data_IF_953556519974
#
_entry.id   IF_953556519974
#
_cell.length_a   1.000
_cell.length_b   1.000
_cell.length_c   1.000
_cell.angle_alpha   90.00
_cell.angle_beta   90.00
_cell.angle_gamma   90.00
#
_symmetry.space_group_name_H-M   'P 1'
#
loop_
_entity.id
_entity.type
_entity.pdbx_description
1 polymer ?
#
# COMPACT_ATOMS: atom_id res chain seq x y z
N UNK A 1 28.83 22.82 -35.36
CA UNK A 1 29.17 22.80 -33.84
C UNK A 1 29.30 24.26 -33.62
N UNK A 2 28.64 24.38 -32.58
CA UNK A 2 28.83 25.20 -31.50
C UNK A 2 27.87 24.99 -30.31
N UNK A 3 28.56 24.88 -28.74
CA UNK A 3 27.94 24.23 -28.19
C UNK A 3 26.92 24.55 -27.54
N UNK A 4 25.62 23.96 -26.70
CA UNK A 4 24.90 24.51 -26.13
C UNK A 4 25.16 24.99 -24.39
N UNK A 5 24.88 25.87 -23.84
CA UNK A 5 24.95 26.12 -22.35
C UNK A 5 24.94 25.27 -21.56
N UNK A 6 25.50 25.13 -20.30
CA UNK A 6 25.44 24.20 -19.21
C UNK A 6 24.19 24.65 -18.69
N UNK A 7 23.52 23.09 -17.98
CA UNK A 7 22.39 23.52 -16.74
C UNK A 7 22.61 23.98 -16.47
N UNK A 8 21.67 25.43 -15.27
CA UNK A 8 21.94 25.60 -14.01
C UNK A 8 22.24 24.75 -12.71
N UNK A 9 23.34 24.75 -12.09
CA UNK A 9 23.35 23.83 -10.89
C UNK A 9 22.05 24.37 -10.41
N UNK A 10 21.34 23.17 -9.89
CA UNK A 10 20.05 22.96 -8.04
C UNK A 10 21.39 24.24 -7.09
N UNK A 11 21.51 25.38 -6.94
CA UNK A 11 21.21 26.41 -5.39
C UNK A 11 20.14 26.06 -4.51
N UNK A 12 20.97 25.70 -3.51
CA UNK A 12 20.28 25.47 -1.96
C UNK A 12 18.60 26.85 -2.14
N UNK A 13 17.76 25.50 -1.98
CA UNK A 13 16.41 26.54 -1.75
C UNK A 13 16.58 26.92 -0.08
N UNK A 14 15.55 27.84 0.22
CA UNK A 14 16.11 28.73 1.13
C UNK A 14 15.21 27.94 2.27
N UNK A 15 15.43 28.04 3.59
CA UNK A 15 15.06 27.64 4.91
C UNK A 15 14.14 28.15 4.90
N UNK A 16 12.33 27.82 5.01
CA UNK A 16 11.05 28.10 5.42
C UNK A 16 11.03 28.00 6.68
N UNK A 17 10.78 29.11 7.66
CA UNK A 17 9.83 28.78 8.61
C UNK A 17 8.89 27.83 8.64
N UNK A 18 9.40 26.76 9.75
CA UNK A 18 7.59 25.81 10.38
C UNK A 18 6.64 26.96 10.54
N UNK A 19 5.83 27.31 10.40
CA UNK A 19 4.53 27.63 10.51
C UNK A 19 3.54 26.78 10.81
N UNK A 20 3.36 26.26 12.37
CA UNK A 20 1.80 25.28 12.39
C UNK A 20 0.66 26.39 12.31
N UNK A 21 0.34 26.01 11.19
CA UNK A 21 -1.21 26.00 10.60
C UNK A 21 -2.48 24.96 11.25
N UNK A 22 -3.51 25.39 11.30
CA UNK A 22 -4.94 24.36 12.00
C UNK A 22 -5.23 24.51 10.84
N UNK A 23 -5.63 22.85 10.07
CA UNK A 23 -6.29 22.43 9.03
C UNK A 23 -6.32 21.29 8.12
N UNK A 24 -6.47 20.34 8.60
CA UNK A 24 -6.09 19.05 8.26
C UNK A 24 -6.42 17.77 8.76
N UNK A 25 -7.62 17.02 8.43
CA UNK A 25 -8.10 15.77 9.11
C UNK A 25 -9.12 14.83 8.12
N UNK A 26 -9.26 15.10 7.19
CA UNK A 26 -10.14 14.62 5.85
C UNK A 26 -9.17 12.82 5.94
N UNK A 27 -8.12 13.16 5.28
CA UNK A 27 -7.08 12.46 4.70
C UNK A 27 -6.06 12.12 5.78
N UNK A 28 -6.02 12.82 6.99
CA UNK A 28 -5.29 12.24 7.89
C UNK A 28 -5.81 11.12 8.64
N UNK A 29 -7.08 10.43 8.78
CA UNK A 29 -7.32 9.46 9.09
C UNK A 29 -6.38 7.96 8.63
N UNK A 30 -6.59 8.35 7.34
CA UNK A 30 -4.98 7.30 6.71
C UNK A 30 -3.87 7.59 7.07
N UNK A 31 -3.43 8.90 7.36
CA UNK A 31 -2.26 8.99 7.69
C UNK A 31 -1.84 9.05 9.45
N UNK A 32 -2.99 8.61 10.33
CA UNK A 32 -3.08 8.57 11.69
C UNK A 32 -3.24 7.21 11.45
N UNK A 33 -3.90 6.49 10.96
CA UNK A 33 -4.20 4.88 11.05
C UNK A 33 -2.56 4.49 10.60
N UNK A 34 -1.96 5.08 9.99
CA UNK A 34 -0.49 4.36 9.66
C UNK A 34 0.45 4.79 10.41
N UNK A 35 0.77 6.42 10.81
CA UNK A 35 1.16 6.95 11.77
C UNK A 35 1.53 6.21 13.24
N UNK A 36 2.23 4.94 13.00
CA UNK A 36 2.38 4.26 14.47
C UNK A 36 3.75 4.99 14.87
N UNK A 37 3.47 6.18 14.79
CA UNK A 37 5.15 7.25 15.15
C UNK A 37 4.77 8.16 16.21
N UNK A 38 5.54 8.27 17.53
CA UNK A 38 5.33 9.31 18.24
C UNK A 38 6.22 10.38 18.01
N UNK A 39 5.63 11.48 17.85
CA UNK A 39 6.00 13.14 17.72
C UNK A 39 7.19 12.97 18.96
N UNK A 40 8.30 13.20 18.87
CA UNK A 40 9.26 13.26 19.72
C UNK A 40 9.52 14.29 19.94
N UNK A 41 8.97 14.84 21.08
CA UNK A 41 9.27 16.35 22.06
C UNK A 41 10.40 16.61 21.91
N UNK A 42 11.03 17.46 21.11
CA UNK A 42 12.16 17.84 21.21
C UNK A 42 12.10 18.83 22.01
N UNK A 43 12.50 19.36 23.26
CA UNK A 43 12.48 19.92 24.04
C UNK A 43 13.83 21.51 23.90
N UNK A 44 13.55 22.55 23.96
CA UNK A 44 14.17 23.89 23.12
C UNK A 44 15.38 23.61 23.37
N UNK A 45 15.96 24.21 22.46
CA UNK A 45 17.55 23.77 22.20
C UNK A 45 18.55 25.04 22.74
N UNK A 46 19.40 24.82 24.15
CA UNK A 46 20.28 25.44 23.60
C UNK A 46 21.52 25.68 22.91
N UNK A 47 22.13 26.64 22.42
CA UNK A 47 22.78 27.09 20.99
C UNK A 47 23.87 26.45 21.62
N UNK A 48 24.32 25.95 20.64
CA UNK A 48 26.61 25.80 21.05
C UNK A 48 27.08 27.04 20.43
N UNK A 49 27.75 27.47 21.45
CA UNK A 49 29.34 28.52 21.14
C UNK A 49 30.53 27.51 20.77
N UNK A 50 30.96 27.33 20.01
CA UNK A 50 32.06 26.69 19.93
C UNK A 50 33.35 26.25 20.52
N UNK A 51 34.31 25.56 20.96
CA UNK A 51 35.69 25.53 21.03
C UNK A 51 36.01 24.73 20.47
N UNK A 52 37.50 24.21 19.17
CA UNK A 52 38.04 23.44 18.75
C UNK A 52 38.84 22.85 19.81
N UNK A 53 39.53 21.41 19.61
CA UNK A 53 40.16 20.76 19.94
C UNK A 53 40.82 19.34 19.35
N UNK A 54 41.34 19.11 18.64
CA UNK A 54 41.92 18.08 18.57
C UNK A 54 42.63 16.81 19.13
N UNK A 55 42.25 15.91 19.35
CA UNK A 55 43.25 14.63 19.53
C UNK A 55 42.97 13.39 19.30
N UNK A 56 43.96 12.55 18.29
CA UNK A 56 44.46 10.90 18.14
C UNK A 56 44.09 9.99 18.75
N UNK A 57 43.99 8.83 18.52
CA UNK A 57 43.19 7.77 19.17
C UNK A 57 44.49 6.82 20.05
N UNK A 58 44.40 6.37 21.63
CA UNK A 58 45.07 5.15 21.19
C UNK A 58 44.52 3.34 22.36
N UNK A 59 44.64 2.58 21.55
CA UNK A 59 44.84 1.63 21.81
C UNK A 59 45.16 1.02 23.59
N UNK A 60 44.67 -0.06 23.90
CA UNK A 60 45.49 -0.91 24.95
C UNK A 60 43.65 -1.66 25.45
N UNK A 61 43.66 -3.33 25.21
CA UNK A 61 44.59 -4.44 25.33
C UNK A 61 44.89 -4.60 26.63
N UNK A 62 44.15 -5.42 27.53
CA UNK A 62 44.60 -6.15 28.07
C UNK A 62 44.24 -7.68 28.36
N UNK A 63 45.24 -8.99 28.24
CA UNK A 63 44.71 -10.20 28.10
C UNK A 63 45.56 -10.66 29.45
N UNK A 64 44.75 -11.77 29.65
CA UNK A 64 45.17 -13.03 31.28
C UNK A 64 44.28 -14.02 31.09
N UNK A 65 44.72 -14.78 30.19
CA UNK A 65 45.71 -16.19 30.17
C UNK A 65 45.31 -17.13 31.50
N UNK A 66 45.45 -18.30 31.28
CA UNK A 66 45.87 -19.28 30.16
C UNK A 66 45.71 -21.24 30.97
N UNK A 67 45.39 -21.92 29.78
CA UNK A 67 45.55 -23.15 30.22
C UNK A 67 44.82 -24.38 30.68
N UNK A 68 44.20 -25.30 30.26
CA UNK A 68 44.93 -26.23 29.56
C UNK A 68 44.71 -27.97 29.76
N UNK A 69 43.90 -27.99 29.06
CA UNK A 69 43.59 -29.81 29.24
C UNK A 69 43.32 -30.84 28.04
N UNK A 70 43.80 -32.14 27.49
CA UNK A 70 42.89 -32.97 26.74
C UNK A 70 42.47 -33.83 27.34
N UNK A 71 41.65 -34.62 26.01
CA UNK A 71 41.44 -36.62 26.51
C UNK A 71 40.02 -36.15 27.03
N UNK A 72 38.89 -37.00 26.67
CA UNK A 72 38.85 -37.96 25.46
C UNK A 72 37.99 -38.43 25.19
N UNK A 73 37.45 -39.12 23.61
CA UNK A 73 36.23 -40.10 23.82
C UNK A 73 36.56 -41.11 24.72
N UNK A 74 35.08 -42.04 25.25
CA UNK A 74 35.23 -43.40 24.18
C UNK A 74 34.09 -44.16 23.67
N UNK A 75 33.92 -44.92 22.86
CA UNK A 75 33.02 -45.46 22.05
C UNK A 75 32.63 -46.61 23.18
N UNK A 76 31.13 -47.18 22.64
CA UNK A 76 30.35 -48.42 22.54
C UNK A 76 30.68 -49.55 23.98
N UNK A 77 29.36 -50.01 24.35
CA UNK A 77 29.26 -51.07 25.18
C UNK A 77 28.23 -51.33 24.53
N UNK A 78 27.95 -52.56 24.00
CA UNK A 78 26.81 -53.27 23.65
C UNK A 78 26.56 -54.21 24.88
N UNK A 79 25.48 -54.25 25.22
CA UNK A 79 24.46 -55.13 26.10
C UNK A 79 22.77 -55.06 26.20
N UNK A 80 22.28 -56.16 25.50
CA UNK A 80 20.75 -56.31 25.27
C UNK A 80 20.27 -56.65 26.88
N UNK A 81 19.30 -56.57 27.50
CA UNK A 81 17.96 -57.99 27.72
C UNK A 81 16.64 -57.08 27.65
N UNK A 82 15.28 -57.97 27.59
CA UNK A 82 13.92 -57.36 27.23
C UNK A 82 13.59 -57.04 29.29
N UNK A 83 12.91 -56.21 29.47
CA UNK A 83 11.29 -56.43 29.73
C UNK A 83 10.23 -54.95 30.54
N UNK A 84 9.24 -55.27 29.69
CA UNK A 84 7.50 -54.47 29.95
C UNK A 84 7.38 -53.85 31.08
N UNK A 85 6.89 -52.79 31.28
CA UNK A 85 5.70 -52.74 31.88
C UNK A 85 5.64 -50.84 32.38
N UNK A 86 4.74 -50.19 32.05
CA UNK A 86 4.04 -49.34 32.43
C UNK A 86 4.02 -48.28 33.71
N UNK A 87 3.50 -47.26 32.99
CA UNK A 87 3.02 -45.92 34.49
C UNK A 87 4.41 -44.58 34.08
N UNK A 88 4.56 -44.32 33.71
CA UNK A 88 3.98 -42.03 33.99
C UNK A 88 3.59 -42.04 35.31
N UNK A 89 4.81 -40.94 35.68
CA UNK A 89 4.59 -39.75 36.20
C UNK A 89 5.64 -38.93 36.87
N UNK A 90 6.50 -38.58 35.60
CA UNK A 90 7.90 -37.52 36.33
C UNK A 90 7.79 -36.16 35.41
N UNK A 91 7.20 -34.77 36.35
CA UNK A 91 7.07 -33.90 35.92
C UNK A 91 8.25 -33.33 34.47
N UNK A 92 6.97 -32.29 34.25
CA UNK A 92 7.63 -31.52 32.26
C UNK A 92 8.69 -30.83 33.49
N UNK A 93 10.65 -31.12 32.62
CA UNK A 93 11.47 -30.40 33.34
C UNK A 93 11.16 -29.01 31.85
N UNK A 94 10.57 -28.10 31.92
CA UNK A 94 10.74 -27.01 31.25
C UNK A 94 11.86 -26.71 30.94
N UNK A 95 12.47 -27.11 29.39
CA UNK A 95 13.88 -26.67 29.11
C UNK A 95 13.85 -25.52 28.35
N UNK A 96 13.69 -24.43 29.08
CA UNK A 96 14.19 -23.00 28.70
C UNK A 96 14.93 -23.11 27.86
N UNK A 97 14.18 -23.67 26.20
CA UNK A 97 14.75 -22.67 24.80
C UNK A 97 15.11 -21.24 25.09
N UNK A 98 15.95 -20.74 24.72
CA UNK A 98 16.14 -19.08 24.85
C UNK A 98 15.89 -19.18 23.29
N UNK A 99 14.77 -18.96 22.49
CA UNK A 99 14.17 -18.26 21.24
C UNK A 99 14.37 -16.89 21.38
N UNK A 100 15.82 -16.74 20.77
CA UNK A 100 15.59 -15.40 20.57
C UNK A 100 16.11 -15.20 18.97
N UNK A 101 14.64 -14.70 18.30
CA UNK A 101 14.43 -14.38 17.53
C UNK A 101 12.58 -13.54 17.37
N UNK A 102 12.75 -12.43 18.21
CA UNK A 102 11.38 -11.91 17.72
C UNK A 102 11.86 -11.60 15.99
N UNK A 103 10.46 -12.08 15.19
CA UNK A 103 10.53 -11.66 13.61
C UNK A 103 10.09 -10.43 13.54
N UNK A 104 11.15 -9.30 13.97
CA UNK A 104 11.30 -8.04 13.84
C UNK A 104 11.37 -8.00 12.24
N UNK A 105 10.35 -7.90 11.33
CA UNK A 105 10.31 -7.56 9.81
C UNK A 105 11.21 -6.84 9.20
N UNK A 106 12.57 -7.18 9.62
CA UNK A 106 13.82 -6.03 9.26
C UNK A 106 13.35 -5.27 8.05
N UNK A 107 13.35 -3.94 8.31
CA UNK A 107 12.90 -3.05 7.75
C UNK A 107 14.12 -2.86 5.98
N UNK A 108 13.82 -3.28 5.17
CA UNK A 108 14.54 -2.66 4.05
C UNK A 108 15.21 -1.48 3.81
N UNK A 109 16.33 -1.92 4.11
CA UNK A 109 17.23 -0.26 3.57
C UNK A 109 18.84 -0.05 2.84
N UNK A 110 19.30 1.54 2.87
CA UNK A 110 20.68 1.06 1.85
C UNK A 110 21.83 0.20 2.40
N UNK A 111 21.28 -0.02 3.89
CA UNK A 111 22.44 -1.31 4.51
C UNK A 111 22.31 -2.89 3.54
N UNK A 112 20.51 -3.01 3.51
CA UNK A 112 20.34 -4.48 3.39
C UNK A 112 21.30 -4.41 1.45
N UNK A 113 20.81 -2.80 0.27
CA UNK A 113 21.27 -2.89 -0.93
C UNK A 113 22.24 -3.43 -1.21
N UNK A 114 23.40 -2.17 0.34
CA UNK A 114 25.02 -2.65 0.03
C UNK A 114 25.58 -3.52 0.09
N UNK A 115 24.38 -4.48 1.38
CA UNK A 115 24.92 -6.26 1.39
C UNK A 115 24.52 -6.78 0.50
N UNK A 116 23.78 -6.95 -0.84
CA UNK A 116 23.74 -7.32 -2.12
C UNK A 116 21.88 -7.79 -1.87
N UNK A 117 21.38 -7.08 -1.08
CA UNK A 117 19.93 -7.54 -1.60
C UNK A 117 18.74 -6.41 -2.75
N UNK A 118 19.43 -7.01 -4.08
CA UNK A 118 18.75 -6.46 -5.18
C UNK A 118 17.80 -7.39 -6.00
N UNK A 119 16.92 -6.12 -6.15
CA UNK A 119 15.37 -6.72 -6.44
C UNK A 119 15.67 -7.06 -7.64
N UNK A 120 16.40 -6.70 -8.89
CA UNK A 120 16.25 -7.43 -10.27
C UNK A 120 16.95 -8.70 -9.83
N UNK A 121 17.67 -9.44 -9.41
CA UNK A 121 17.85 -10.76 -8.81
C UNK A 121 16.90 -11.55 -8.36
N UNK A 122 15.87 -11.06 -7.97
CA UNK A 122 14.34 -12.10 -8.02
C UNK A 122 13.81 -11.60 -8.76
N UNK A 123 13.69 -10.70 -9.90
CA UNK A 123 12.75 -10.34 -11.01
C UNK A 123 12.85 -11.82 -11.67
N UNK A 124 11.51 -12.27 -12.07
CA UNK A 124 11.28 -13.41 -13.32
C UNK A 124 10.92 -13.22 -14.59
N UNK A 125 10.29 -13.32 -15.18
CA UNK A 125 10.01 -13.52 -16.83
C UNK A 125 8.32 -13.50 -16.38
N UNK A 126 8.15 -14.40 -15.03
CA UNK A 126 6.25 -13.98 -14.25
C UNK A 126 6.24 -12.54 -13.13
N UNK A 127 7.25 -11.84 -12.75
CA UNK A 127 7.01 -11.38 -12.01
C UNK A 127 6.25 -9.82 -12.60
N UNK A 128 5.28 -9.82 -12.96
CA UNK A 128 4.26 -8.85 -13.41
C UNK A 128 3.25 -8.28 -12.88
N UNK A 129 3.24 -7.44 -13.21
CA UNK A 129 1.47 -6.30 -12.19
C UNK A 129 0.55 -6.57 -13.69
N UNK A 130 -0.11 -7.11 -13.11
CA UNK A 130 -1.59 -7.27 -14.23
C UNK A 130 -2.41 -6.95 -13.86
N UNK A 131 -3.50 -5.76 -14.21
CA UNK A 131 -4.49 -4.92 -13.22
C UNK A 131 -5.72 -5.35 -14.34
N UNK A 132 -6.80 -5.95 -13.61
CA UNK A 132 -8.28 -6.53 -14.25
C UNK A 132 -8.79 -4.94 -14.20
N UNK A 133 -9.34 -4.17 -15.07
CA UNK A 133 -10.15 -3.52 -15.29
C UNK A 133 -11.31 -3.58 -16.05
N UNK A 134 -12.58 -2.86 -15.43
CA UNK A 134 -13.79 -3.01 -16.22
C UNK A 134 -14.56 -2.34 -15.18
N UNK A 135 -16.60 -2.28 -15.57
CA UNK A 135 -17.13 -1.39 -15.33
C UNK A 135 -18.07 -1.76 -14.10
N UNK A 136 -18.66 -1.49 -13.51
CA UNK A 136 -19.27 -2.09 -12.28
C UNK A 136 -20.23 -3.05 -12.80
N UNK A 137 -19.98 -4.54 -11.93
CA UNK A 137 -20.79 -5.71 -12.61
C UNK A 137 -20.01 -6.29 -13.39
N UNK A 138 -19.08 -6.49 -13.96
CA UNK A 138 -18.41 -6.58 -14.96
C UNK A 138 -17.95 -8.19 -15.07
N UNK A 139 -17.86 -7.99 -13.41
CA UNK A 139 -17.45 -9.75 -13.22
C UNK A 139 -15.94 -9.72 -12.86
N UNK A 140 -14.76 -8.92 -12.65
CA UNK A 140 -13.74 -8.74 -12.56
C UNK A 140 -12.93 -9.32 -11.40
N UNK A 141 -13.65 -9.59 -10.25
CA UNK A 141 -13.16 -10.28 -9.34
C UNK A 141 -12.89 -11.43 -9.30
N UNK A 142 -14.02 -12.22 -10.12
CA UNK A 142 -13.49 -13.91 -10.04
C UNK A 142 -12.70 -14.14 -10.92
N UNK A 143 -12.24 -13.05 -12.84
CA UNK A 143 -11.84 -13.41 -13.69
C UNK A 143 -10.36 -13.19 -12.56
N UNK A 144 -9.96 -12.34 -11.88
CA UNK A 144 -8.86 -11.58 -11.32
C UNK A 144 -8.36 -12.68 -10.39
N UNK A 145 -9.04 -13.60 -9.73
CA UNK A 145 -8.89 -14.40 -8.67
C UNK A 145 -8.25 -15.81 -9.51
N UNK A 146 -9.73 -16.29 -10.51
CA UNK A 146 -8.85 -17.10 -11.45
C UNK A 146 -7.51 -17.05 -12.12
N UNK A 147 -7.13 -16.20 -12.55
CA UNK A 147 -6.02 -15.49 -13.66
C UNK A 147 -4.68 -15.78 -12.14
N UNK A 148 -4.70 -15.30 -11.21
CA UNK A 148 -4.06 -15.43 -10.05
C UNK A 148 -3.61 -16.64 -9.48
N UNK A 149 -4.66 -17.18 -9.81
CA UNK A 149 -4.56 -18.73 -9.07
C UNK A 149 -3.68 -19.67 -10.37
N UNK A 150 -4.24 -18.93 -11.63
CA UNK A 150 -3.36 -20.78 -12.89
C UNK A 150 -2.52 -19.76 -13.07
N UNK A 151 -2.01 -18.20 -12.49
CA UNK A 151 -0.54 -17.90 -13.09
C UNK A 151 0.39 -17.84 -11.89
N UNK A 152 0.24 -18.59 -10.82
CA UNK A 152 0.56 -18.63 -9.40
C UNK A 152 0.70 -17.08 -8.89
N UNK A 153 0.38 -16.24 -9.62
CA UNK A 153 0.29 -14.63 -9.00
C UNK A 153 -0.42 -14.47 -7.36
N UNK A 154 -0.08 -13.58 -7.02
CA UNK A 154 -0.58 -12.98 -5.52
C UNK A 154 -2.11 -11.93 -6.19
N UNK A 155 -2.60 -12.21 -5.40
CA UNK A 155 -4.61 -11.56 -6.11
C UNK A 155 -4.60 -10.95 -4.35
N UNK A 156 -5.01 -9.44 -5.32
CA UNK A 156 -5.12 -8.46 -4.35
C UNK A 156 -6.46 -8.11 -4.76
N UNK A 157 -7.53 -8.05 -4.08
CA UNK A 157 -9.42 -8.14 -4.30
C UNK A 157 -9.52 -6.40 -3.76
N UNK A 158 -10.64 -5.71 -4.76
CA UNK A 158 -10.72 -4.45 -4.95
C UNK A 158 -10.84 -3.47 -3.55
N UNK A 159 -10.09 -2.68 -3.66
CA UNK A 159 -10.20 -1.75 -2.54
C UNK A 159 -11.34 -1.00 -2.27
N UNK A 160 -11.34 -1.63 -1.07
CA UNK A 160 -12.78 -0.82 -0.27
C UNK A 160 -12.23 0.18 0.69
N UNK A 161 -13.84 1.02 1.10
CA UNK A 161 -13.68 1.71 2.33
C UNK A 161 -12.41 1.42 3.20
N UNK A 162 -12.82 -0.31 3.87
CA UNK A 162 -12.02 -0.62 4.89
C UNK A 162 -10.93 -1.05 4.85
N UNK A 163 -10.25 -0.70 3.48
CA UNK A 163 -8.78 -1.39 3.33
C UNK A 163 -8.04 -0.81 4.07
N UNK A 164 -7.72 0.65 4.47
CA UNK A 164 -6.58 1.02 5.09
C UNK A 164 -6.70 -0.06 6.75
N UNK A 165 -7.99 -0.18 7.36
CA UNK A 165 -8.14 -0.60 8.53
C UNK A 165 -8.23 -2.12 8.37
N UNK A 166 -8.26 -2.92 7.63
CA UNK A 166 -8.12 -4.43 7.45
C UNK A 166 -6.62 -5.04 7.48
N UNK A 167 -5.81 -3.46 6.93
CA UNK A 167 -4.47 -3.98 6.49
C UNK A 167 -3.54 -3.48 7.69
N UNK A 168 -4.26 -2.56 8.79
CA UNK A 168 -3.52 -1.55 10.41
C UNK A 168 -4.22 -2.06 11.26
N UNK A 169 -3.44 -2.78 12.21
CA UNK A 169 -3.78 -2.41 13.68
C UNK A 169 -4.07 -4.38 13.48
N UNK A 170 -5.45 -4.36 14.18
CA UNK A 170 -5.92 -5.65 14.42
C UNK A 170 -6.97 -6.07 13.81
N UNK A 171 -6.96 -5.42 12.83
CA UNK A 171 -7.75 -5.82 11.34
C UNK A 171 -9.41 -5.27 11.68
N UNK A 172 -9.96 -4.78 13.10
CA UNK A 172 -11.29 -4.68 12.91
C UNK A 172 -11.78 -3.19 12.63
N UNK A 173 -12.93 -3.24 11.97
CA UNK A 173 -13.41 -2.38 11.41
C UNK A 173 -14.10 -1.06 12.17
N UNK A 174 -13.41 -0.03 11.94
CA UNK A 174 -13.94 1.03 12.94
C UNK A 174 -14.89 1.82 12.82
N UNK A 175 -15.49 2.43 13.58
CA UNK A 175 -16.96 3.41 13.72
C UNK A 175 -16.50 4.18 12.42
N UNK A 176 -17.56 4.71 12.09
CA UNK A 176 -17.62 5.54 10.25
C UNK A 176 -17.30 6.89 10.38
N UNK A 177 -17.12 7.16 11.89
CA UNK A 177 -16.63 8.77 11.87
C UNK A 177 -14.88 8.91 12.16
N UNK A 178 -14.38 7.59 12.62
CA UNK A 178 -12.76 7.17 12.25
C UNK A 178 -12.33 6.79 10.91
N UNK A 179 -13.00 6.36 10.80
CA UNK A 179 -12.94 5.44 9.06
C UNK A 179 -13.25 6.63 8.11
N UNK A 180 -13.07 7.78 7.90
CA UNK A 180 -12.73 8.86 7.09
C UNK A 180 -14.37 9.49 7.00
N UNK A 181 -15.88 9.12 7.29
CA UNK A 181 -16.88 9.55 7.57
C UNK A 181 -17.72 9.60 5.94
N UNK A 182 -17.22 8.25 5.73
CA UNK A 182 -17.40 8.13 4.24
C UNK A 182 -18.08 6.65 3.92
N UNK A 183 -19.40 6.60 3.51
CA UNK A 183 -20.58 5.51 3.17
C UNK A 183 -20.54 5.76 1.54
N UNK A 184 -20.42 4.21 1.12
CA UNK A 184 -20.74 4.04 -0.68
C UNK A 184 -22.66 4.30 -0.32
N UNK A 185 -22.81 3.80 0.79
CA UNK A 185 -24.69 3.39 0.63
C UNK A 185 -24.72 4.61 1.09
N UNK A 186 -24.47 5.52 1.54
CA UNK A 186 -25.15 7.09 1.52
C UNK A 186 -24.51 8.04 -0.20
N UNK A 187 -23.53 7.79 -0.66
CA UNK A 187 -23.84 7.98 -1.87
C UNK A 187 -24.68 7.61 -3.16
N UNK A 188 -25.09 6.33 -2.95
CA UNK A 188 -25.67 5.48 -3.95
C UNK A 188 -27.55 5.42 -3.86
N UNK A 189 -27.59 6.85 -2.53
CA UNK A 189 -29.27 7.17 -1.55
C UNK A 189 -29.19 8.30 -2.30
N UNK A 190 -28.12 9.24 -2.14
CA UNK A 190 -27.82 10.76 -2.74
C UNK A 190 -26.94 10.94 -2.81
N UNK A 191 -26.25 11.09 -4.11
CA UNK A 191 -24.87 11.05 -4.62
C UNK A 191 -25.36 13.09 -4.65
N UNK A 192 -25.81 13.91 -4.66
CA UNK A 192 -25.80 15.01 -4.36
C UNK A 192 -26.11 15.57 -3.21
N UNK A 193 -25.83 15.09 -2.34
CA UNK A 193 -25.86 15.39 -0.83
C UNK A 193 -25.04 16.92 -0.78
N UNK A 194 -25.62 17.96 0.51
CA UNK A 194 -24.70 18.35 0.31
C UNK A 194 -23.50 18.24 1.86
N UNK A 195 -23.66 17.05 2.02
CA UNK A 195 -22.32 16.44 3.22
C UNK A 195 -21.25 16.35 1.84
N UNK A 196 -21.09 16.92 1.42
CA UNK A 196 -20.06 16.49 0.53
C UNK A 196 -19.42 14.81 0.59
N UNK A 197 -20.28 13.81 1.13
CA UNK A 197 -19.80 12.62 0.78
C UNK A 197 -19.53 11.88 -0.32
N UNK A 198 -20.12 12.31 -1.55
CA UNK A 198 -19.66 12.03 -2.79
C UNK A 198 -17.91 12.26 -2.98
N UNK A 199 -17.69 13.55 -2.75
CA UNK A 199 -16.29 13.35 -3.18
C UNK A 199 -15.33 13.13 -2.22
N UNK A 200 -15.64 13.26 -0.70
CA UNK A 200 -15.20 12.44 0.18
C UNK A 200 -14.92 11.20 0.14
N UNK A 201 -15.58 10.69 -0.05
CA UNK A 201 -15.96 9.01 -0.56
C UNK A 201 -14.78 8.91 -1.59
N UNK A 202 -14.64 9.35 -2.62
CA UNK A 202 -13.62 9.67 -3.94
C UNK A 202 -12.68 9.51 -3.35
N UNK A 203 -11.77 10.54 -2.94
CA UNK A 203 -10.80 10.99 -2.46
C UNK A 203 -10.44 9.75 -1.33
N UNK A 204 -11.29 8.86 -0.33
CA UNK A 204 -10.79 7.94 0.38
C UNK A 204 -10.20 7.15 -0.19
N UNK A 205 -10.85 6.51 -1.52
CA UNK A 205 -11.19 5.35 -2.31
C UNK A 205 -9.80 5.39 -3.20
N UNK A 206 -9.74 6.88 -3.23
CA UNK A 206 -8.47 6.92 -4.43
C UNK A 206 -7.43 6.78 -3.51
N UNK A 207 -7.29 7.12 -2.33
CA UNK A 207 -5.84 6.96 -1.61
C UNK A 207 -5.91 5.30 -1.05
N UNK A 208 -7.02 4.59 -0.70
CA UNK A 208 -6.98 3.64 -0.31
C UNK A 208 -6.38 2.60 -1.29
N UNK A 209 -6.82 2.76 -2.44
CA UNK A 209 -6.18 2.72 -3.84
C UNK A 209 -4.68 2.54 -4.32
N UNK A 210 -4.42 3.82 -4.09
CA UNK A 210 -2.76 3.70 -3.74
C UNK A 210 -2.32 3.02 -2.89
N UNK A 211 -2.51 2.55 -1.53
CA UNK A 211 -2.11 2.12 -0.46
C UNK A 211 -1.81 0.63 -1.35
N UNK A 212 -2.94 0.37 -1.70
CA UNK A 212 -2.98 -0.85 -2.38
C UNK A 212 -2.17 -1.22 -3.31
N UNK A 213 -2.14 -0.27 -4.13
CA UNK A 213 -1.11 0.09 -5.68
C UNK A 213 0.87 -0.11 -4.86
N UNK A 214 0.69 0.45 -3.87
CA UNK A 214 1.77 0.43 -2.72
C UNK A 214 2.16 -1.11 -1.87
N UNK A 215 1.00 -1.43 -1.59
CA UNK A 215 1.51 -2.76 -0.84
C UNK A 215 1.42 -4.05 -2.08
N UNK A 216 0.97 -3.77 -3.36
CA UNK A 216 1.33 -4.84 -4.49
C UNK A 216 2.50 -4.92 -4.83
N UNK A 217 3.19 -3.40 -5.05
CA UNK A 217 4.42 -3.01 -5.80
C UNK A 217 5.59 -3.42 -4.74
N UNK A 218 5.35 -3.12 -3.33
CA UNK A 218 6.18 -3.66 -2.42
C UNK A 218 6.57 -5.34 -2.53
N UNK A 219 4.93 -6.17 -2.28
CA UNK A 219 5.34 -7.83 -2.40
C UNK A 219 5.87 -8.19 -3.76
N UNK A 220 5.81 -7.69 -4.92
CA UNK A 220 6.29 -7.63 -6.34
C UNK A 220 8.19 -7.86 -5.89
N UNK A 221 8.47 -5.96 -5.55
CA UNK A 221 9.97 -5.91 -5.30
C UNK A 221 10.76 -6.66 -4.25
N UNK A 222 9.79 -7.31 -3.28
CA UNK A 222 10.35 -8.17 -1.85
C UNK A 222 10.60 -9.68 -2.44
N UNK A 223 9.53 -9.97 -2.93
CA UNK A 223 9.31 -11.37 -3.32
C UNK A 223 9.77 -11.86 -5.14
N UNK A 224 9.68 -10.79 -5.78
CA UNK A 224 9.88 -11.50 -6.78
C UNK A 224 8.48 -12.08 -7.89
N UNK A 225 7.53 -12.11 -6.89
CA UNK A 225 6.24 -12.74 -7.33
C UNK A 225 5.61 -12.03 -8.06
N UNK A 226 4.88 -12.30 -9.33
CA UNK A 226 3.85 -10.91 -10.19
C UNK A 226 2.77 -11.20 -8.74
N UNK A 227 1.22 -9.96 -9.46
CA UNK A 227 0.34 -9.35 -8.20
C UNK A 227 -0.69 -9.43 -10.13
N UNK A 228 -2.04 -9.76 -9.33
CA UNK A 228 -3.29 -9.37 -10.22
C UNK A 228 -3.82 -8.33 -8.93
N UNK A 229 -4.74 -7.38 -9.96
CA UNK A 229 -4.96 -6.24 -9.02
C UNK A 229 -6.30 -6.02 -9.71
N UNK A 230 -7.61 -5.55 -8.77
CA UNK A 230 -9.23 -5.54 -9.48
C UNK A 230 -8.84 -3.99 -9.59
N UNK A 231 -8.81 -3.52 -10.58
CA UNK A 231 -8.71 -1.93 -10.88
C UNK A 231 -7.05 -1.40 -10.06
N UNK A 232 -6.88 -0.02 -10.84
CA UNK A 232 -5.46 0.51 -10.15
C UNK A 232 -6.31 1.72 -9.96
N UNK A 233 -5.00 2.20 -9.08
CA UNK A 233 -5.39 4.10 -9.16
C UNK A 233 -5.11 4.65 -10.51
N UNK A 234 -4.41 4.32 -11.60
CA UNK A 234 -4.44 4.44 -12.91
C UNK A 234 -6.13 4.78 -13.13
N UNK A 235 -6.91 3.73 -12.86
CA UNK A 235 -8.27 3.87 -13.41
C UNK A 235 -9.37 4.28 -12.29
N UNK A 236 -8.98 5.09 -10.74
CA UNK A 236 -10.08 5.48 -10.44
C UNK A 236 -10.75 6.66 -11.36
N UNK A 237 -9.60 8.01 -11.96
CA UNK A 237 -9.94 8.98 -12.46
C UNK A 237 -11.59 8.78 -13.64
N UNK A 238 -11.75 7.11 -14.08
CA UNK A 238 -13.04 7.36 -14.92
C UNK A 238 -14.12 7.58 -13.91
N UNK A 239 -14.52 6.99 -13.03
CA UNK A 239 -15.62 7.17 -11.73
C UNK A 239 -15.62 8.88 -11.55
N UNK A 240 -14.32 9.70 -11.23
CA UNK A 240 -14.06 11.36 -11.13
C UNK A 240 -14.71 11.89 -12.13
N UNK A 241 -14.62 11.26 -13.10
CA UNK A 241 -14.94 12.09 -14.47
C UNK A 241 -16.38 12.04 -15.27
N UNK A 242 -16.88 10.54 -14.39
CA UNK A 242 -18.32 10.14 -14.87
C UNK A 242 -18.96 11.01 -13.60
N UNK A 243 -18.87 11.00 -12.18
CA UNK A 243 -19.06 11.92 -11.74
C UNK A 243 -19.38 13.48 -11.92
N UNK A 244 -18.46 14.06 -12.56
CA UNK A 244 -18.08 15.61 -12.94
C UNK A 244 -19.43 15.53 -13.93
N UNK A 245 -19.50 14.49 -14.91
CA UNK A 245 -20.82 14.68 -16.20
C UNK A 245 -21.55 14.66 -15.40
N UNK A 246 -22.28 13.79 -14.70
CA UNK A 246 -23.30 13.54 -14.11
C UNK A 246 -23.80 14.80 -12.90
N UNK A 247 -23.04 15.74 -12.70
CA UNK A 247 -23.15 16.67 -11.71
C UNK A 247 -23.13 16.53 -10.66
N UNK A 248 -22.50 15.52 -10.05
CA UNK A 248 -22.46 15.19 -8.18
C UNK A 248 -21.11 15.74 -7.95
N UNK A 249 -20.42 16.46 -8.84
CA UNK A 249 -19.15 17.44 -7.98
C UNK A 249 -19.14 18.63 -9.19
N UNK A 250 -18.41 19.36 -8.21
CA UNK A 250 -18.13 20.56 -7.67
C UNK A 250 -16.56 20.73 -8.99
N UNK A 251 -16.60 21.58 -9.63
CA UNK A 251 -15.26 21.86 -10.72
C UNK A 251 -14.08 21.90 -9.45
N UNK A 252 -13.96 22.63 -8.73
CA UNK A 252 -12.94 22.92 -7.67
C UNK A 252 -12.43 21.17 -7.37
N UNK A 253 -13.19 20.51 -7.19
CA UNK A 253 -13.49 19.10 -6.60
C UNK A 253 -12.53 17.91 -7.60
N UNK A 254 -12.82 18.77 -9.41
CA UNK A 254 -12.28 18.05 -10.33
C UNK A 254 -10.20 18.36 -10.31
N UNK A 255 -10.18 19.80 -10.05
CA UNK A 255 -9.05 20.47 -9.69
C UNK A 255 -7.85 19.93 -8.95
N UNK A 256 -8.46 19.54 -7.87
CA UNK A 256 -8.40 18.96 -6.57
C UNK A 256 -7.49 18.12 -6.67
N UNK A 257 -9.09 16.92 -7.01
CA UNK A 257 -8.35 15.42 -7.60
C UNK A 257 -7.30 15.58 -8.44
N UNK A 258 -7.30 16.30 -9.65
CA UNK A 258 -6.59 16.45 -10.66
C UNK A 258 -5.24 16.79 -10.22
N UNK A 259 -4.64 17.40 -9.33
CA UNK A 259 -3.65 17.66 -8.45
C UNK A 259 -3.08 16.57 -7.78
N UNK A 260 -3.85 16.13 -7.00
CA UNK A 260 -3.16 14.75 -6.61
C UNK A 260 -2.84 14.02 -7.78
N UNK A 261 -3.92 13.54 -8.24
CA UNK A 261 -2.89 12.89 -9.50
C UNK A 261 -1.91 13.13 -10.21
N UNK A 262 -2.01 14.18 -10.29
CA UNK A 262 -0.61 14.73 -10.68
C UNK A 262 0.69 14.70 -9.54
N UNK A 263 0.57 14.87 -8.56
CA UNK A 263 1.39 14.70 -7.64
C UNK A 263 2.10 12.85 -7.40
N UNK A 264 0.96 12.47 -7.68
CA UNK A 264 1.09 10.91 -6.70
C UNK A 264 1.20 10.15 -7.80
N UNK A 265 0.47 10.11 -9.31
CA UNK A 265 0.73 8.78 -9.86
C UNK A 265 2.11 8.79 -10.52
N UNK A 266 3.06 9.63 -11.04
CA UNK A 266 4.02 10.00 -11.35
C UNK A 266 5.65 9.22 -10.55
N UNK A 267 5.27 8.78 -9.75
CA UNK A 267 6.02 8.46 -8.87
C UNK A 267 5.76 6.84 -8.80
N UNK A 268 4.90 6.17 -9.23
CA UNK A 268 5.21 4.56 -9.53
C UNK A 268 5.22 4.32 -10.82
N UNK A 269 5.33 3.21 -10.62
CA UNK A 269 5.67 2.58 -12.39
C UNK A 269 4.48 1.98 -12.76
N UNK A 270 3.49 2.67 -14.30
CA UNK A 270 2.28 1.69 -14.51
C UNK A 270 2.35 0.03 -14.29
N UNK A 271 1.20 -0.62 -14.53
CA UNK A 271 1.42 -2.02 -14.55
C UNK A 271 1.33 -2.10 -16.20
N UNK A 272 2.13 -3.70 -16.12
CA UNK A 272 2.85 -4.12 -17.19
C UNK A 272 1.75 -4.55 -18.08
N UNK A 273 0.23 -5.01 -17.93
CA UNK A 273 -0.98 -5.51 -18.33
C UNK A 273 -2.43 -4.98 -17.82
N UNK A 274 -2.93 -4.01 -18.52
CA UNK A 274 -4.22 -3.99 -18.25
C UNK A 274 -5.46 -4.99 -19.38
N UNK A 275 -5.69 -5.93 -18.32
CA UNK A 275 -6.88 -6.27 -19.12
C UNK A 275 -8.43 -5.38 -18.72
N UNK A 276 -8.84 -5.29 -19.98
CA UNK A 276 -10.09 -4.61 -19.86
C UNK A 276 -11.44 -5.22 -20.54
N UNK A 277 -12.36 -5.78 -19.16
CA UNK A 277 -13.70 -5.93 -19.87
C UNK A 277 -14.76 -5.39 -20.31
N UNK A 278 -15.21 -5.48 -21.45
CA UNK A 278 -16.09 -4.67 -22.25
C UNK A 278 -17.37 -5.32 -22.21
N UNK A 279 -18.04 -4.84 -21.02
CA UNK A 279 -19.62 -5.40 -21.37
C UNK A 279 -20.94 -3.89 -21.28
N UNK A 280 -21.81 -4.19 -21.87
CA UNK A 280 -22.73 -3.06 -22.88
C UNK A 280 -23.55 -2.73 -21.18
N UNK A 281 -23.92 -1.24 -21.47
CA UNK A 281 -24.35 -1.12 -20.32
C UNK A 281 -25.68 -1.84 -19.87
N UNK A 282 -26.72 -1.98 -20.86
CA UNK A 282 -28.04 -2.83 -20.36
C UNK A 282 -27.51 -3.90 -19.91
N UNK A 283 -26.53 -4.47 -20.30
CA UNK A 283 -26.41 -5.99 -19.61
C UNK A 283 -25.76 -5.76 -17.84
N UNK A 284 -24.97 -4.55 -18.08
CA UNK A 284 -24.69 -4.49 -16.39
C UNK A 284 -25.54 -3.97 -15.43
N UNK A 285 -26.67 -3.65 -16.32
CA UNK A 285 -27.67 -2.84 -15.49
C UNK A 285 -29.08 -4.08 -14.91
N UNK A 286 -28.80 -5.04 -15.40
CA UNK A 286 -29.19 -6.48 -15.54
C UNK A 286 -28.31 -7.28 -14.52
N UNK A 287 -27.01 -6.98 -14.80
CA UNK A 287 -26.55 -8.01 -13.63
C UNK A 287 -26.81 -7.60 -12.31
N UNK A 288 -26.20 -5.89 -12.45
CA UNK A 288 -26.54 -5.09 -11.14
C UNK A 288 -27.95 -5.27 -10.15
N UNK A 289 -29.08 -5.51 -11.15
CA UNK A 289 -30.60 -5.71 -10.27
C UNK A 289 -30.27 -6.90 -9.91
N UNK A 290 -29.89 -8.46 -10.62
CA UNK A 290 -29.15 -9.70 -10.30
C UNK A 290 -28.61 -9.72 -9.04
N UNK A 291 -28.12 -9.09 -8.70
CA UNK A 291 -26.52 -9.10 -7.73
C UNK A 291 -27.44 -9.13 -6.36
N UNK A 292 -28.43 -7.60 -6.53
CA UNK A 292 -28.90 -8.45 -4.94
C UNK A 292 -28.93 -7.25 -4.05
N UNK A 293 -27.94 -6.60 -4.23
CA UNK A 293 -27.32 -5.32 -3.42
C UNK A 293 -27.87 -4.59 -3.59
N UNK A 294 -28.96 -3.99 -2.08
CA UNK A 294 -29.78 -2.73 -2.09
C UNK A 294 -29.67 -1.63 -2.81
N UNK A 295 -28.65 -0.98 -2.03
CA UNK A 295 -27.79 0.55 -2.50
C UNK A 295 -26.99 0.19 -4.08
N UNK A 296 -26.75 -0.57 -4.31
CA UNK A 296 -26.39 -0.72 -5.98
C UNK A 296 -27.34 -0.28 -6.99
N UNK A 297 -28.51 -0.97 -6.37
CA UNK A 297 -29.75 -0.86 -7.60
C UNK A 297 -29.82 0.62 -7.95
N UNK A 298 -29.85 1.68 -7.26
CA UNK A 298 -30.10 2.76 -7.52
C UNK A 298 -29.05 3.41 -8.35
N UNK A 299 -28.09 2.81 -9.12
CA UNK A 299 -27.01 3.45 -10.10
C UNK A 299 -27.93 3.95 -11.15
N UNK A 300 -27.45 5.12 -12.13
CA UNK A 300 -28.01 5.58 -12.81
C UNK A 300 -27.48 4.95 -14.26
N UNK A 301 -28.54 4.50 -15.81
CA UNK A 301 -27.70 4.52 -16.45
C UNK A 301 -26.64 4.94 -17.31
N UNK A 302 -27.13 6.40 -17.03
CA UNK A 302 -25.96 7.54 -17.48
C UNK A 302 -24.86 7.28 -16.93
N UNK A 303 -24.84 7.19 -15.83
CA UNK A 303 -23.59 7.35 -14.73
C UNK A 303 -22.87 6.16 -15.55
N UNK A 304 -23.53 5.08 -15.73
CA UNK A 304 -22.56 3.85 -16.52
C UNK A 304 -22.23 3.98 -18.02
N UNK A 305 -22.83 4.60 -18.51
CA UNK A 305 -22.38 5.07 -19.77
C UNK A 305 -21.06 5.76 -19.49
N UNK A 306 -21.48 6.87 -18.69
CA UNK A 306 -20.08 7.92 -18.76
C UNK A 306 -18.89 7.59 -18.20
N UNK A 307 -18.99 6.12 -17.15
CA UNK A 307 -17.88 5.30 -17.07
C UNK A 307 -17.21 4.41 -18.15
N UNK A 308 -18.32 4.08 -18.60
CA UNK A 308 -17.78 3.15 -20.13
C UNK A 308 -16.98 3.95 -20.96
N UNK A 309 -17.87 5.68 -21.14
CA UNK A 309 -16.77 6.53 -22.08
C UNK A 309 -15.88 7.00 -22.20
N UNK A 310 -15.47 7.22 -20.20
CA UNK A 310 -14.38 7.42 -19.26
C UNK A 310 -13.39 6.71 -19.82
N UNK A 311 -13.80 5.35 -19.64
CA UNK A 311 -12.54 4.12 -20.13
C UNK A 311 -12.02 4.07 -21.51
N UNK A 312 -13.24 4.12 -22.18
CA UNK A 312 -12.74 3.97 -23.98
C UNK A 312 -12.13 5.25 -24.41
N UNK A 313 -12.19 6.11 -24.05
CA UNK A 313 -12.20 8.12 -24.85
C UNK A 313 -10.74 8.06 -23.96
N UNK A 314 -10.52 7.68 -22.48
CA UNK A 314 -9.15 8.50 -22.05
C UNK A 314 -8.38 7.45 -21.11
N UNK A 315 -8.96 6.90 -20.55
CA UNK A 315 -7.67 5.47 -20.27
C UNK A 315 -7.11 4.61 -21.16
N UNK A 316 -7.73 4.00 -21.89
CA UNK A 316 -7.40 2.89 -22.89
C UNK A 316 -5.91 3.75 -23.99
N UNK A 317 -6.64 5.06 -24.26
CA UNK A 317 -5.65 5.56 -25.13
C UNK A 317 -4.25 5.99 -24.17
N UNK A 318 -4.59 6.75 -23.21
CA UNK A 318 -3.65 6.57 -21.97
C UNK A 318 -2.60 5.79 -21.62
N UNK A 319 -3.34 4.60 -21.32
CA UNK A 319 -2.28 3.26 -20.95
C UNK A 319 -1.90 2.78 -22.22
N UNK A 320 -2.27 2.58 -23.48
CA UNK A 320 -1.95 2.04 -24.40
C UNK A 320 -0.63 2.17 -24.55
N UNK A 321 0.00 3.55 -24.43
CA UNK A 321 1.23 4.36 -24.49
C UNK A 321 2.32 4.21 -23.63
N UNK A 322 1.65 3.09 -22.25
CA UNK A 322 2.25 3.26 -21.41
C UNK A 322 2.59 1.50 -20.87
N UNK A 323 1.30 0.81 -21.38
CA UNK A 323 1.42 -0.93 -21.20
C UNK A 323 0.41 -1.52 -22.26
N UNK A 324 0.56 -3.09 -21.86
CA UNK A 324 0.06 -3.60 -22.90
C UNK A 324 -1.24 -3.72 -22.64
N UNK A 325 -2.62 -3.63 -23.25
CA UNK A 325 -3.75 -3.62 -22.87
C UNK A 325 -4.25 -4.87 -23.80
N UNK A 326 -5.45 -5.79 -23.40
CA UNK A 326 -5.73 -6.57 -23.27
C UNK A 326 -7.53 -6.70 -23.74
N UNK A 327 -8.43 -6.38 -24.33
CA UNK A 327 -9.71 -5.92 -24.67
C UNK A 327 -10.58 -7.44 -24.93
N UNK A 328 -11.32 -8.03 -23.80
CA UNK A 328 -12.39 -9.12 -24.05
C UNK A 328 -13.34 -8.17 -24.11
N UNK A 329 -14.41 -9.26 -24.26
CA UNK A 329 -15.87 -9.29 -24.77
C UNK A 329 -16.36 -9.88 -22.89
N UNK A 330 -17.23 -9.58 -22.92
CA UNK A 330 -18.29 -10.40 -21.54
C UNK A 330 -17.97 -11.84 -21.63
N UNK A 331 -18.48 -12.73 -22.60
CA UNK A 331 -18.29 -14.57 -23.10
C UNK A 331 -16.76 -14.76 -23.30
N UNK A 332 -16.04 -13.85 -23.90
CA UNK A 332 -14.71 -13.82 -23.82
C UNK A 332 -13.98 -14.13 -22.21
N UNK A 333 -14.31 -13.54 -21.53
CA UNK A 333 -14.20 -12.91 -20.00
C UNK A 333 -13.83 -13.99 -18.94
N UNK A 334 -15.19 -15.00 -19.55
CA UNK A 334 -15.26 -16.45 -19.09
C UNK A 334 -14.45 -17.39 -19.16
N UNK A 335 -13.06 -17.44 -20.09
CA UNK A 335 -12.81 -18.40 -20.79
C UNK A 335 -10.97 -17.78 -20.45
N UNK A 336 -10.76 -18.09 -19.25
CA UNK A 336 -9.71 -18.16 -18.77
C UNK A 336 -8.21 -18.78 -19.37
N UNK A 337 -8.67 -20.01 -20.50
CA UNK A 337 -7.53 -20.45 -20.92
C UNK A 337 -7.00 -19.59 -22.03
N UNK A 338 -8.09 -18.96 -22.78
CA UNK A 338 -7.70 -18.41 -23.70
C UNK A 338 -6.77 -16.90 -23.61
N UNK A 339 -7.24 -16.35 -22.14
CA UNK A 339 -6.44 -15.47 -21.78
C UNK A 339 -5.20 -15.47 -21.26
N UNK A 340 -5.43 -16.60 -20.86
CA UNK A 340 -3.64 -16.83 -20.18
C UNK A 340 -2.77 -17.34 -21.46
N UNK A 341 -3.66 -17.66 -22.31
CA UNK A 341 -2.42 -18.42 -23.94
C UNK A 341 -2.43 -16.90 -24.65
N UNK A 342 -3.33 -15.82 -24.65
CA UNK A 342 -3.23 -14.33 -25.07
C UNK A 342 -1.77 -13.54 -24.25
N UNK A 343 -1.82 -14.16 -23.08
CA UNK A 343 -0.88 -13.23 -22.07
C UNK A 343 0.38 -14.04 -22.32
N UNK A 344 0.68 -14.87 -22.90
CA UNK A 344 1.93 -15.40 -22.94
C UNK A 344 2.61 -15.27 -24.48
N UNK A 345 1.86 -14.74 -25.12
CA UNK A 345 2.11 -14.13 -26.46
C UNK A 345 2.38 -12.74 -26.75
N UNK A 346 2.35 -11.96 -25.28
CA UNK A 346 2.38 -10.41 -25.65
C UNK A 346 3.71 -10.23 -25.68
N UNK A 347 4.47 -9.79 -26.42
CA UNK A 347 5.63 -9.17 -26.22
C UNK A 347 5.37 -7.75 -25.05
N UNK A 348 6.63 -7.85 -24.17
CA UNK A 348 6.24 -6.90 -22.35
C UNK A 348 7.25 -5.94 -23.43
N UNK A 349 7.37 -5.17 -24.44
CA UNK A 349 8.39 -4.05 -24.83
C UNK A 349 8.01 -2.89 -24.69
N UNK A 350 7.03 -2.79 -24.09
CA UNK A 350 6.90 -1.29 -23.72
C UNK A 350 6.84 -1.16 -21.97
N UNK A 351 6.82 0.35 -21.86
CA UNK A 351 6.68 0.98 -20.53
C UNK A 351 7.56 1.29 -20.35
N UNK A 352 7.77 2.02 -18.75
CA UNK A 352 9.10 2.86 -18.23
C UNK A 352 10.31 1.68 -17.51
N UNK A 353 9.45 0.18 -17.69
CA UNK A 353 9.96 -1.29 -16.70
C UNK A 353 11.28 -1.41 -17.13
N UNK A 354 11.65 -1.47 -18.83
CA UNK A 354 12.72 -1.93 -19.72
C UNK A 354 13.86 -1.04 -18.71
N UNK A 355 13.94 0.47 -18.42
CA UNK A 355 14.76 1.59 -18.49
C UNK A 355 14.84 1.43 -16.79
N UNK A 356 14.65 0.46 -16.12
CA UNK A 356 14.83 0.13 -14.47
C UNK A 356 15.73 -0.50 -14.50
N UNK A 357 16.40 0.22 -13.31
CA UNK A 357 17.87 -0.24 -12.46
C UNK A 357 17.97 -0.76 -11.49
N UNK A 358 18.49 -1.78 -10.92
CA UNK A 358 18.67 -1.69 -9.35
C UNK A 358 18.94 -0.27 -8.47
N UNK A 359 19.33 0.73 -8.88
CA UNK A 359 19.01 1.44 -7.91
C UNK A 359 17.71 2.55 -8.27
N UNK A 360 17.00 2.49 -9.14
CA UNK A 360 15.57 3.44 -9.38
C UNK A 360 14.68 2.01 -8.92
N UNK A 361 14.69 0.97 -8.95
CA UNK A 361 13.96 -0.41 -8.32
C UNK A 361 14.14 0.14 -6.31
N UNK A 362 15.34 0.06 -6.15
CA UNK A 362 15.48 0.59 -4.87
C UNK A 362 14.72 1.35 -4.33
N UNK A 363 14.81 2.85 -5.08
CA UNK A 363 14.38 3.88 -4.43
C UNK A 363 12.59 3.94 -4.36
N UNK A 364 11.82 3.24 -5.21
CA UNK A 364 10.85 2.84 -5.40
C UNK A 364 10.43 1.89 -3.89
N UNK A 365 11.26 1.10 -3.98
CA UNK A 365 11.33 0.08 -2.69
C UNK A 365 11.08 0.28 -1.98
N UNK A 366 12.06 1.37 -1.02
CA UNK A 366 12.19 2.53 -0.06
C UNK A 366 10.95 3.45 -0.08
N UNK A 367 10.21 3.63 -1.32
CA UNK A 367 8.72 4.63 -1.27
C UNK A 367 7.51 4.18 -1.05
N UNK A 368 7.40 2.47 -1.40
CA UNK A 368 6.66 1.95 -1.22
C UNK A 368 6.04 1.05 0.28
N UNK A 369 7.47 1.14 0.84
CA UNK A 369 7.89 0.32 2.35
C UNK A 369 7.02 1.72 3.08
N UNK A 370 7.62 2.78 3.20
CA UNK A 370 6.66 3.95 3.55
C UNK A 370 5.74 4.37 3.51
N UNK A 371 4.30 3.34 3.98
CA UNK A 371 3.12 3.91 3.75
C UNK A 371 2.97 5.20 3.85
N UNK A 372 3.47 6.05 4.74
CA UNK A 372 3.01 7.27 5.43
C UNK A 372 3.68 8.32 3.62
N UNK A 373 4.77 8.16 3.41
CA UNK A 373 5.14 8.72 2.44
C UNK A 373 4.05 8.93 0.93
N UNK A 374 4.27 7.45 0.97
CA UNK A 374 3.14 7.53 0.08
C UNK A 374 1.59 8.30 0.51
N UNK A 375 0.83 8.39 1.09
CA UNK A 375 -0.33 9.00 1.32
C UNK A 375 -0.31 10.70 1.87
N UNK A 376 1.44 10.94 1.83
CA UNK A 376 1.28 12.35 2.15
C UNK A 376 0.71 13.04 1.03
N UNK A 377 0.74 12.61 -0.12
CA UNK A 377 0.98 13.60 -1.53
C UNK A 377 -0.86 13.98 -1.62
N UNK A 378 -1.70 12.42 -0.74
CA UNK A 378 -2.68 12.58 -1.10
C UNK A 378 -3.36 13.90 -0.21
N UNK A 379 -2.52 14.00 0.98
CA UNK A 379 -3.54 15.37 1.78
C UNK A 379 -2.53 16.64 1.57
N UNK A 380 -2.92 17.56 0.17
CA UNK A 380 -2.95 18.41 0.03
C UNK A 380 -3.60 19.23 0.61
N UNK A 381 -2.28 20.91 0.81
CA UNK A 381 -3.34 21.50 1.82
C UNK A 381 -4.19 22.53 0.99
N UNK A 382 -5.36 21.73 0.01
CA UNK A 382 -6.15 22.80 -0.70
C UNK A 382 -7.33 22.98 0.25
N UNK A 383 -8.39 23.93 0.66
CA UNK A 383 -9.26 24.41 1.23
C UNK A 383 -10.90 23.74 1.02
N UNK A 384 -11.09 22.60 0.70
CA UNK A 384 -12.51 22.28 0.07
C UNK A 384 -13.73 22.13 1.00
N UNK A 385 -14.75 22.89 0.96
CA UNK A 385 -15.59 22.04 2.23
C UNK A 385 -16.02 20.86 2.30
N UNK A 386 -15.94 19.80 1.00
CA UNK A 386 -16.17 18.68 1.21
C UNK A 386 -15.41 17.73 1.97
N UNK A 387 -13.76 17.90 2.37
CA UNK A 387 -12.73 17.08 2.68
C UNK A 387 -12.17 18.32 3.40
N UNK A 388 -12.38 19.03 3.90
CA UNK A 388 -11.97 19.74 5.21
C UNK A 388 -12.90 19.58 6.54
N UNK A 389 -12.14 19.12 7.21
CA UNK A 389 -12.27 18.68 8.62
C UNK A 389 -12.13 20.33 9.41
N UNK A 390 -13.26 21.01 10.19
CA UNK A 390 -13.10 22.04 11.34
C UNK A 390 -11.69 21.06 12.40
N UNK A 391 -10.67 22.37 12.85
CA UNK A 391 -10.07 21.73 13.90
C UNK A 391 -10.36 21.10 15.33
N UNK A 392 -11.77 21.68 15.56
CA UNK A 392 -12.07 21.14 16.90
C UNK A 392 -12.59 19.30 16.48
N UNK A 393 -12.92 19.03 15.56
CA UNK A 393 -13.35 17.80 14.99
C UNK A 393 -12.52 17.16 14.88
N UNK A 394 -11.49 17.69 13.96
CA UNK A 394 -9.90 17.01 14.15
C UNK A 394 -9.68 16.11 15.44
N UNK A 395 -9.53 17.01 16.20
CA UNK A 395 -8.65 17.16 17.33
C UNK A 395 -9.65 15.94 18.12
N UNK A 396 -10.74 15.78 18.20
CA UNK A 396 -12.02 14.98 18.85
C UNK A 396 -11.61 13.97 18.59
N UNK A 397 -11.65 13.84 16.68
CA UNK A 397 -11.76 12.15 15.94
C UNK A 397 -9.87 11.33 16.88
N UNK A 398 -8.83 12.86 16.91
CA UNK A 398 -7.62 11.90 16.85
C UNK A 398 -7.20 11.66 18.32
N UNK A 399 -8.27 12.10 19.00
CA UNK A 399 -8.48 11.71 20.78
C UNK A 399 -9.22 10.34 20.92
N UNK A 400 -10.20 10.62 19.94
CA UNK A 400 -11.03 9.16 20.03
C UNK A 400 -9.58 7.84 19.64
N UNK A 401 -9.28 7.85 18.28
CA UNK A 401 -8.71 7.07 17.89
C UNK A 401 -7.54 6.73 18.73
N UNK A 402 -6.91 7.23 19.07
CA UNK A 402 -5.90 7.01 20.33
C UNK A 402 -6.41 6.23 21.46
N UNK A 403 -7.75 6.69 21.94
CA UNK A 403 -7.82 5.90 22.90
C UNK A 403 -8.87 4.17 22.30
N UNK A 404 -8.30 4.11 21.26
CA UNK A 404 -8.58 2.77 20.86
C UNK A 404 -7.81 1.69 20.90
N UNK A 405 -8.36 1.08 21.18
CA UNK A 405 -7.09 -0.62 22.05
C UNK A 405 -5.94 -0.94 20.75
N UNK A 406 -5.07 -0.76 20.84
CA UNK A 406 -3.76 -0.82 19.42
C UNK A 406 -3.48 -0.02 18.98
N UNK A 407 -4.15 1.23 19.44
CA UNK A 407 -3.48 2.43 18.56
C UNK A 407 -3.17 3.79 19.31
N UNK A 408 -3.15 3.29 20.71
CA UNK A 408 -2.33 4.19 21.59
C UNK A 408 -0.72 4.94 21.88
N UNK A 409 -0.02 3.99 21.26
CA UNK A 409 1.00 3.56 20.76
C UNK A 409 1.94 3.03 19.41
N UNK A 410 2.76 2.87 19.36
CA UNK A 410 3.76 2.57 18.02
C UNK A 410 3.49 0.87 17.90
N UNK A 411 2.90 0.02 16.65
CA UNK A 411 3.03 -1.07 17.45
C UNK A 411 3.95 -1.97 17.53
N UNK A 412 3.71 -2.65 18.86
CA UNK A 412 4.34 -3.43 19.02
C UNK A 412 4.70 -3.07 20.51
N UNK A 413 4.20 -1.84 20.79
CA UNK A 413 4.58 -1.31 22.24
C UNK A 413 3.24 -1.30 23.12
N UNK A 414 2.06 -1.68 22.71
CA UNK A 414 0.38 -1.74 22.90
C UNK A 414 0.64 -3.07 24.24
N UNK A 415 0.69 -2.32 25.26
CA UNK A 415 0.56 -3.29 26.72
C UNK A 415 -0.91 -3.73 26.39
N UNK A 416 -1.81 -2.96 25.99
CA UNK A 416 -3.29 -3.52 25.84
C UNK A 416 -3.59 -4.64 25.30
N UNK A 417 -2.87 -4.33 24.10
CA UNK A 417 -2.75 -5.73 23.19
C UNK A 417 -2.63 -6.99 23.52
N UNK A 418 -1.51 -6.86 24.36
CA UNK A 418 -0.68 -7.90 24.92
C UNK A 418 0.86 -7.66 24.73
N UNK A 419 1.03 -6.81 24.12
CA UNK A 419 2.62 -6.79 23.80
C UNK A 419 3.79 -6.75 24.75
N UNK A 420 4.27 -7.45 24.68
CA UNK A 420 5.97 -8.14 25.41
C UNK A 420 7.02 -7.77 25.25
N UNK A 421 7.63 -7.50 26.39
CA UNK A 421 9.15 -7.33 26.30
C UNK A 421 9.21 -5.17 25.79
N UNK A 422 8.11 -4.19 26.31
CA UNK A 422 7.83 -2.99 25.88
C UNK A 422 8.68 -2.51 26.41
N UNK A 423 9.35 -2.87 27.52
CA UNK A 423 10.73 -1.80 27.84
C UNK A 423 11.89 -2.21 27.33
N UNK A 424 12.01 -3.19 26.77
CA UNK A 424 13.39 -3.87 26.12
C UNK A 424 13.51 -3.38 24.55
N UNK A 425 12.13 -2.83 24.33
CA UNK A 425 12.08 -2.40 22.28
C UNK A 425 12.71 -0.99 22.35
#
# INVERSE_FOLDING_TARGET
PKPLPPAPALGGGPAFPEFLGPGEAGLRSISLLLSGRPLAALGPGRLPGGVVRERRPWLWAHAGNQKGARLGLPERGTDGEDRKGFRGERGRQVQAGIHTSLQHEQRYGHLSYIFGERTLKRFTEKSKVITVDGNLGSGKGELAKQLAEKLGLRHFPEADVYYAEKNTGDGSILGPELGGNCSLEKFYDNPRSSDGNTYRLQAWLYASRLLQYSDALEHLLSTGQGVVLERSAFSDFVFMEAMFKEGFVRKECMDHYTEIKRLTIPRFLPPHLVIYIDVPVPELLKRIQQKGNVPEKKVTAAYLQHIEDAYKKIFLPEMSKKCEILEYTAKQAKDVGKILEDISYVPFDKGPWLEQNDRSLHRVRLLVQDKYDVVNYTTVPMYLPEITIGAHQCDRIYHQFKELKGHKFAPGYNADVGDSWIWLK
#
